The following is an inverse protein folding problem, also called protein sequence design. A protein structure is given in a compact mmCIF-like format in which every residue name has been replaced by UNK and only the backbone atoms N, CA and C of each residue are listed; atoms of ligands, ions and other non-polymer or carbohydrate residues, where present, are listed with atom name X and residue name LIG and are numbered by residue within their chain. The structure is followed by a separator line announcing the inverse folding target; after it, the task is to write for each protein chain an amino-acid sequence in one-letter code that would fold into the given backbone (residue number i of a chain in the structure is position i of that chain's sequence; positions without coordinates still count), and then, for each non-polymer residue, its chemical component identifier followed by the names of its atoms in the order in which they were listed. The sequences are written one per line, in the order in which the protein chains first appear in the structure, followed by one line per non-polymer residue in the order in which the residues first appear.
data_IF_589016333029
#
_entry.id   IF_589016333029
#
_cell.length_a   1.000
_cell.length_b   1.000
_cell.length_c   1.000
_cell.angle_alpha   90.00
_cell.angle_beta   90.00
_cell.angle_gamma   90.00
#
_symmetry.space_group_name_H-M   'P 1'
#
loop_
_entity.id
_entity.type
_entity.pdbx_description
1 polymer ?
#
# COMPACT_ATOMS: atom_id res chain seq x y z
N UNK A 1 -2.17 -11.62 -9.26
CA UNK A 1 -1.27 -10.50 -8.28
C UNK A 1 -1.95 -9.19 -7.71
N UNK A 2 -1.53 -9.22 -6.55
CA UNK A 2 -2.20 -8.06 -5.44
C UNK A 2 -0.68 -7.83 -4.89
N UNK A 3 -0.93 -6.55 -4.25
CA UNK A 3 0.20 -6.21 -3.54
C UNK A 3 -0.26 -5.79 -2.18
N UNK A 4 0.30 -6.32 -1.03
CA UNK A 4 0.34 -6.24 0.00
C UNK A 4 1.56 -4.77 0.93
N UNK A 5 0.47 -3.66 1.13
CA UNK A 5 1.31 -2.63 1.82
C UNK A 5 1.53 -2.41 3.17
N UNK A 6 3.03 -2.20 3.93
CA UNK A 6 3.07 -2.19 5.18
C UNK A 6 3.68 -0.63 5.04
N UNK A 7 3.25 -0.49 6.57
CA UNK A 7 4.15 1.24 7.01
C UNK A 7 4.77 0.63 8.43
N UNK A 8 6.10 0.69 8.43
CA UNK A 8 6.34 0.20 9.66
C UNK A 8 5.92 -0.91 9.97
N UNK A 9 6.60 -1.85 9.62
CA UNK A 9 6.44 -3.03 9.99
C UNK A 9 4.83 -3.95 10.22
N UNK A 10 3.57 -2.78 10.30
CA UNK A 10 2.38 -2.60 10.06
C UNK A 10 1.29 -2.86 8.67
N UNK A 11 1.19 -3.69 8.82
CA UNK A 11 0.03 -4.22 7.96
C UNK A 11 -1.45 -3.50 7.60
N UNK A 12 -1.26 -2.72 6.42
CA UNK A 12 -1.85 -1.45 6.28
C UNK A 12 -3.17 -1.94 5.17
N UNK A 13 -3.24 -2.76 3.84
CA UNK A 13 -3.93 -3.18 3.19
C UNK A 13 -3.13 -3.76 2.48
N UNK A 14 -4.15 -4.90 1.53
CA UNK A 14 -3.97 -5.41 0.34
C UNK A 14 -4.51 -4.64 -0.58
N UNK A 15 -4.12 -4.55 -2.20
CA UNK A 15 -4.28 -3.82 -3.05
C UNK A 15 -4.03 -4.66 -4.61
N UNK A 16 -5.33 -4.93 -5.49
CA UNK A 16 -4.90 -5.19 -6.80
C UNK A 16 -4.34 -4.69 -7.50
N UNK A 17 -3.31 -5.31 -8.29
CA UNK A 17 -2.48 -4.61 -9.06
C UNK A 17 -3.14 -4.53 -10.72
N UNK A 18 -3.22 -3.50 -10.88
CA UNK A 18 -3.53 -2.83 -12.43
C UNK A 18 -2.98 -3.50 -13.50
N UNK A 19 -3.60 -2.94 -14.92
CA UNK A 19 -2.85 -3.27 -16.04
C UNK A 19 -1.88 -2.33 -15.90
N UNK A 20 -0.60 -3.06 -16.39
CA UNK A 20 1.07 -2.56 -16.46
C UNK A 20 1.34 -2.26 -14.91
N UNK A 21 0.89 -3.12 -14.06
CA UNK A 21 1.46 -3.04 -12.48
C UNK A 21 1.43 -2.01 -11.73
N UNK A 22 -0.07 -1.06 -12.37
CA UNK A 22 -0.29 0.17 -11.66
C UNK A 22 -0.80 -0.28 -10.24
N UNK A 23 -0.20 0.07 -9.28
CA UNK A 23 -0.80 -0.04 -7.84
C UNK A 23 -1.80 1.94 -7.60
N UNK A 24 -2.82 1.62 -7.44
CA UNK A 24 -3.75 2.74 -7.17
C UNK A 24 -4.07 2.79 -5.64
N UNK A 25 -3.97 3.63 -4.93
CA UNK A 25 -4.71 4.00 -3.57
C UNK A 25 -5.38 5.66 -4.04
N UNK A 26 -6.61 5.59 -3.87
CA UNK A 26 -7.22 7.07 -3.83
C UNK A 26 -6.87 7.95 -3.00
N UNK A 27 -6.80 9.21 -2.82
CA UNK A 27 -6.05 10.01 -1.95
C UNK A 27 -7.10 10.61 -0.54
N UNK A 28 -8.59 9.85 -1.20
CA UNK A 28 -9.70 10.25 0.01
C UNK A 28 -9.90 8.82 0.13
N UNK A 29 -9.45 8.12 0.19
CA UNK A 29 -9.83 6.65 0.37
C UNK A 29 -9.41 6.67 2.39
N UNK A 30 -10.01 5.65 3.08
CA UNK A 30 -9.53 5.76 4.60
C UNK A 30 -8.23 5.05 4.55
N UNK A 31 -7.55 4.10 3.57
CA UNK A 31 -6.02 3.35 3.26
C UNK A 31 -5.05 4.38 3.33
N UNK A 32 -5.37 5.53 2.37
CA UNK A 32 -4.31 6.58 1.70
C UNK A 32 -4.45 7.86 3.36
N UNK A 33 -5.83 8.21 4.00
CA UNK A 33 -5.78 8.48 5.69
C UNK A 33 -4.62 7.78 6.08
N UNK A 34 -4.50 6.51 6.23
CA UNK A 34 -4.13 6.35 7.51
C UNK A 34 -2.49 5.54 7.30
N UNK A 35 -2.45 5.43 5.87
CA UNK A 35 -0.58 5.37 5.01
C UNK A 35 -0.27 6.72 5.80
N UNK A 36 -0.83 8.35 5.36
CA UNK A 36 -0.16 9.32 5.36
C UNK A 36 -0.39 9.49 7.04
N UNK A 37 -0.61 9.07 7.98
CA UNK A 37 -0.80 8.88 9.04
C UNK A 37 0.26 8.08 10.20
N UNK A 38 0.27 7.08 9.74
CA UNK A 38 1.39 6.27 9.93
C UNK A 38 2.94 6.36 9.30
N UNK A 39 2.81 6.64 7.76
CA UNK A 39 4.27 6.66 7.37
C UNK A 39 4.72 8.08 7.51
N UNK A 40 5.48 8.33 8.25
CA UNK A 40 6.61 9.74 8.47
C UNK A 40 7.92 9.58 7.66
N UNK A 41 8.56 8.78 7.00
CA UNK A 41 9.18 8.84 5.61
C UNK A 41 8.96 7.94 4.67
N UNK A 42 9.61 8.03 3.24
CA UNK A 42 9.27 6.82 2.30
C UNK A 42 9.81 5.50 2.81
N UNK A 43 10.83 5.24 3.69
CA UNK A 43 11.53 4.04 4.33
C UNK A 43 10.48 3.36 4.71
N UNK A 44 9.60 4.10 5.41
CA UNK A 44 8.96 3.03 6.21
C UNK A 44 7.62 2.24 5.68
N UNK A 45 7.78 2.36 4.47
CA UNK A 45 6.24 2.28 3.41
C UNK A 45 7.05 0.69 2.63
N UNK A 46 6.75 -0.35 3.01
CA UNK A 46 6.78 -1.52 2.29
C UNK A 46 5.73 -2.50 1.37
N UNK A 47 6.53 -2.80 0.15
CA UNK A 47 5.76 -3.37 -0.56
C UNK A 47 5.89 -4.83 -1.01
N UNK A 48 4.42 -5.63 -0.78
CA UNK A 48 4.89 -6.81 -0.93
C UNK A 48 4.13 -7.59 -2.33
N UNK A 49 4.90 -8.24 -3.56
CA UNK A 49 4.24 -8.45 -4.56
C UNK A 49 3.62 -9.74 -4.47
N UNK A 50 2.60 -9.76 -4.32
CA UNK A 50 2.05 -11.60 -4.42
C UNK A 50 1.09 -11.92 -5.46
N UNK A 51 1.72 -13.33 -6.36
CA UNK A 51 1.41 -13.45 -7.56
C UNK A 51 0.79 -15.11 -6.75
N UNK A 52 -0.40 -15.11 -7.16
CA UNK A 52 -1.37 -16.44 -6.38
C UNK A 52 -2.27 -16.83 -7.81
#
# INVERSE_FOLDING_TARGET
MHADIFVDDKYVTSVRIGKKGQIKIPKRSTIAKNLMKLATSQNDIQIFLKDF
#
